data_IF_202780559160
#
_entry.id   IF_202780559160
#
_cell.length_a   1.000
_cell.length_b   1.000
_cell.length_c   1.000
_cell.angle_alpha   90.00
_cell.angle_beta   90.00
_cell.angle_gamma   90.00
#
_symmetry.space_group_name_H-M   'P 1'
#
loop_
_entity.id
_entity.type
_entity.pdbx_description
1 polymer ?
#
# COMPACT_ATOMS: atom_id res chain seq x y z
N UNK A 1 5.44 -0.59 23.32
CA UNK A 1 6.60 -0.26 22.96
C UNK A 1 6.86 -1.26 21.50
N UNK A 2 6.60 -2.35 21.33
CA UNK A 2 6.70 -2.88 20.14
C UNK A 2 6.81 -2.81 19.09
N UNK A 3 4.99 -1.94 18.82
CA UNK A 3 4.90 -1.14 17.72
C UNK A 3 5.34 -0.14 17.39
N UNK A 4 5.96 0.94 18.08
CA UNK A 4 7.10 2.01 17.57
C UNK A 4 8.15 1.40 17.34
N UNK A 5 8.91 0.59 18.21
CA UNK A 5 10.35 -0.29 17.88
C UNK A 5 10.01 -0.67 16.13
N UNK A 6 8.51 -0.88 15.98
CA UNK A 6 8.24 -1.62 14.29
C UNK A 6 8.64 -0.48 13.29
N UNK A 7 7.44 0.78 13.42
CA UNK A 7 7.68 1.77 13.27
C UNK A 7 9.10 2.49 12.57
N UNK A 8 9.20 2.62 13.83
CA UNK A 8 11.07 2.86 13.75
C UNK A 8 11.47 2.34 12.57
N UNK A 9 11.58 0.81 12.97
CA UNK A 9 12.67 0.27 11.82
C UNK A 9 12.53 0.37 10.80
N UNK A 10 10.92 0.32 10.11
CA UNK A 10 9.67 0.30 9.02
C UNK A 10 10.74 1.85 8.17
N UNK A 11 10.72 3.36 9.21
CA UNK A 11 10.50 4.66 8.61
C UNK A 11 12.13 4.26 8.23
N UNK A 12 13.71 3.88 9.30
CA UNK A 12 14.93 3.91 9.11
C UNK A 12 15.21 2.99 7.70
N UNK A 13 14.47 1.27 7.64
CA UNK A 13 14.73 1.14 6.57
C UNK A 13 14.26 1.76 5.29
N UNK A 14 13.06 2.68 5.25
CA UNK A 14 12.72 3.01 3.87
C UNK A 14 13.43 4.47 3.82
N UNK A 15 14.16 5.30 4.34
CA UNK A 15 15.31 6.33 4.69
C UNK A 15 16.39 5.82 3.97
N UNK A 16 16.92 4.36 4.99
CA UNK A 16 17.85 4.26 4.33
C UNK A 16 18.37 3.42 3.15
N UNK A 17 17.20 2.99 2.49
CA UNK A 17 16.84 2.60 0.95
C UNK A 17 16.41 3.94 0.24
N UNK A 18 16.30 4.76 0.66
CA UNK A 18 16.09 6.23 -0.46
C UNK A 18 17.41 6.32 -0.72
N UNK A 19 17.67 6.76 0.33
CA UNK A 19 19.64 7.36 0.46
C UNK A 19 20.49 6.55 -0.30
N UNK A 20 20.84 5.26 -0.07
CA UNK A 20 21.07 4.43 -0.95
C UNK A 20 21.16 4.31 -2.26
N UNK A 21 19.83 4.83 -2.71
CA UNK A 21 19.39 5.23 -4.06
C UNK A 21 19.87 6.35 -4.34
N UNK A 22 19.63 7.36 -3.82
CA UNK A 22 20.31 8.75 -4.20
C UNK A 22 21.54 8.57 -4.39
N UNK A 23 22.60 7.77 -3.45
CA UNK A 23 23.96 7.90 -3.44
C UNK A 23 23.86 7.19 -4.91
N UNK A 24 22.99 6.03 -5.22
CA UNK A 24 23.50 4.94 -6.59
C UNK A 24 23.58 6.22 -7.71
N UNK A 25 22.67 7.03 -7.43
CA UNK A 25 22.24 7.94 -8.82
C UNK A 25 23.06 9.01 -8.61
N UNK A 26 24.04 9.22 -7.67
CA UNK A 26 25.15 10.44 -7.93
C UNK A 26 26.45 9.50 -8.32
N UNK A 27 26.76 8.32 -8.22
CA UNK A 27 28.14 7.66 -8.15
C UNK A 27 27.77 7.24 -10.05
N UNK A 28 26.41 7.64 -10.62
CA UNK A 28 26.22 7.24 -11.93
C UNK A 28 25.72 5.44 -12.23
N UNK A 29 25.92 4.78 -10.82
CA UNK A 29 24.90 3.28 -10.79
C UNK A 29 23.56 2.88 -11.42
N UNK A 30 22.80 3.99 -10.77
CA UNK A 30 21.22 4.21 -10.95
C UNK A 30 21.05 4.97 -12.14
N UNK A 31 19.47 4.91 -12.76
CA UNK A 31 19.31 5.99 -13.68
C UNK A 31 18.60 6.85 -12.13
N UNK A 32 18.13 8.13 -13.08
CA UNK A 32 17.31 8.97 -11.86
C UNK A 32 16.45 9.42 -11.26
N UNK A 33 15.77 8.19 -12.44
CA UNK A 33 14.27 7.66 -11.53
C UNK A 33 14.38 6.28 -10.77
N UNK A 34 15.41 5.89 -10.04
CA UNK A 34 15.43 4.65 -8.82
C UNK A 34 15.13 4.96 -7.72
N UNK A 35 15.54 6.17 -7.36
CA UNK A 35 15.68 6.68 -5.92
C UNK A 35 13.47 6.50 -5.83
N UNK A 36 12.79 7.45 -6.65
CA UNK A 36 11.33 7.55 -6.49
C UNK A 36 10.28 6.17 -7.26
N UNK A 37 11.19 5.33 -7.44
CA UNK A 37 10.32 3.92 -7.91
C UNK A 37 10.87 2.91 -6.75
N UNK A 38 12.02 3.16 -5.84
CA UNK A 38 12.27 2.44 -4.80
C UNK A 38 11.45 3.06 -3.53
N UNK A 39 11.04 4.05 -3.40
CA UNK A 39 10.14 4.24 -2.35
C UNK A 39 8.80 4.20 -2.70
N UNK A 40 8.37 4.38 -3.95
CA UNK A 40 7.10 3.87 -4.68
C UNK A 40 6.49 2.46 -4.20
N UNK A 41 7.71 1.92 -4.31
CA UNK A 41 7.71 0.42 -4.38
C UNK A 41 7.23 -0.09 -3.33
N UNK A 42 8.03 0.54 -2.24
CA UNK A 42 7.95 0.34 -0.37
C UNK A 42 6.44 0.88 0.39
N UNK A 43 6.11 1.82 -0.51
CA UNK A 43 5.03 2.59 -0.28
C UNK A 43 4.12 1.62 -0.42
N UNK A 44 3.79 1.30 -1.53
CA UNK A 44 2.89 0.05 -1.95
C UNK A 44 2.41 -0.94 -0.92
N UNK A 45 4.15 -1.38 -0.91
CA UNK A 45 3.93 -2.62 -0.17
C UNK A 45 3.51 -2.47 1.40
N UNK A 46 3.91 -1.17 1.82
CA UNK A 46 2.82 -0.77 3.35
C UNK A 46 1.53 -0.95 3.53
N UNK A 47 1.10 -0.27 1.84
CA UNK A 47 -0.48 -0.60 1.66
C UNK A 47 -0.78 -1.86 1.57
N UNK A 48 -0.69 -2.75 1.62
CA UNK A 48 -0.78 -4.47 1.37
C UNK A 48 -0.32 -5.05 2.88
N UNK A 49 0.94 -4.57 3.41
CA UNK A 49 1.25 -5.02 4.56
C UNK A 49 -0.15 -4.44 5.93
N UNK A 50 -0.53 -3.36 5.30
CA UNK A 50 -1.62 -2.63 6.52
C UNK A 50 -2.87 -3.34 6.06
N UNK A 51 -3.16 -3.58 4.78
CA UNK A 51 -4.62 -4.85 4.62
C UNK A 51 -4.46 -5.47 4.55
N UNK A 52 -3.31 -6.25 4.70
CA UNK A 52 -3.43 -7.81 5.69
C UNK A 52 -3.58 -7.82 7.26
N UNK A 53 -2.93 -6.70 7.73
CA UNK A 53 -2.60 -6.60 9.33
C UNK A 53 -3.80 -5.97 9.92
N UNK A 54 -4.88 -5.93 8.83
CA UNK A 54 -6.08 -5.12 9.39
C UNK A 54 -6.65 -6.33 10.29
N UNK A 55 -7.24 -6.00 11.98
CA UNK A 55 -7.38 -7.45 13.17
C UNK A 55 -8.35 -7.67 13.12
N UNK A 56 -8.87 -9.31 12.40
CA UNK A 56 -10.18 -10.05 12.07
C UNK A 56 -10.85 -10.01 12.98
N UNK A 57 -10.56 -10.06 14.34
CA UNK A 57 -11.49 -10.47 15.60
C UNK A 57 -12.44 -9.57 16.46
N UNK A 58 -12.30 -7.72 16.01
CA UNK A 58 -12.46 -6.83 16.78
C UNK A 58 -14.00 -6.51 16.63
N UNK A 59 -14.29 -7.03 15.33
CA UNK A 59 -16.09 -6.96 15.01
C UNK A 59 -17.06 -7.88 15.26
N UNK A 60 -18.64 -7.88 16.26
CA UNK A 60 -19.08 -8.37 16.19
C UNK A 60 -20.02 -8.90 15.80
N UNK A 61 -20.59 -7.81 14.63
CA UNK A 61 -21.01 -8.33 13.54
C UNK A 61 -20.83 -9.42 12.32
N UNK A 62 -21.76 -10.43 11.74
CA UNK A 62 -21.17 -10.78 10.72
C UNK A 62 -20.64 -9.83 9.31
N UNK A 63 -21.68 -8.88 9.04
CA UNK A 63 -21.91 -7.71 8.04
C UNK A 63 -20.05 -7.17 8.10
N UNK A 64 -20.07 -6.81 9.41
CA UNK A 64 -18.68 -6.01 9.62
C UNK A 64 -17.41 -6.91 9.27
N UNK A 65 -17.16 -8.13 9.45
CA UNK A 65 -16.68 -9.22 9.86
C UNK A 65 -16.46 -9.35 8.19
N UNK A 66 -17.20 -9.78 7.22
CA UNK A 66 -17.77 -9.25 6.00
C UNK A 66 -16.64 -8.03 5.34
N UNK A 67 -17.19 -6.79 6.22
CA UNK A 67 -16.53 -5.81 5.26
C UNK A 67 -15.43 -5.80 5.52
N UNK A 68 -14.70 -5.71 6.57
CA UNK A 68 -13.10 -5.64 6.74
C UNK A 68 -12.40 -6.91 6.09
N UNK A 69 -12.99 -7.99 6.17
CA UNK A 69 -12.33 -9.02 4.82
C UNK A 69 -12.04 -8.47 3.56
N UNK A 70 -13.18 -7.95 3.10
CA UNK A 70 -13.42 -7.55 1.48
C UNK A 70 -12.45 -6.19 1.78
N UNK A 71 -12.32 -5.13 2.69
CA UNK A 71 -11.56 -3.95 2.49
C UNK A 71 -9.83 -4.35 2.78
N UNK A 72 -9.74 -5.22 3.72
CA UNK A 72 -8.36 -5.77 3.61
C UNK A 72 -7.94 -6.55 2.49
N UNK A 73 -8.72 -7.32 2.11
CA UNK A 73 -8.22 -7.61 0.55
C UNK A 73 -8.24 -6.95 -0.37
N UNK A 74 -8.48 -6.24 -0.24
CA UNK A 74 -8.66 -4.68 -1.79
C UNK A 74 -7.52 -4.51 -1.95
N UNK A 75 -7.19 -3.59 -0.32
CA UNK A 75 -5.62 -2.94 -0.31
C UNK A 75 -4.70 -3.92 -0.20
N UNK A 76 -4.46 -5.15 -0.11
CA UNK A 76 -3.66 -6.04 -0.16
C UNK A 76 -3.05 -6.06 -1.72
N UNK A 77 -4.31 -6.27 -2.67
CA UNK A 77 -4.70 -6.43 -3.67
C UNK A 77 -4.33 -5.16 -4.45
N UNK A 78 -4.41 -4.45 -4.08
CA UNK A 78 -4.54 -2.54 -4.33
C UNK A 78 -2.90 -2.21 -4.10
N UNK A 79 -2.15 -2.50 -3.01
CA UNK A 79 -0.61 -2.07 -2.80
C UNK A 79 0.69 -3.21 -3.75
N UNK A 80 -0.31 -4.67 -4.05
CA UNK A 80 0.81 -5.40 -4.64
C UNK A 80 0.69 -4.93 -5.81
N UNK A 81 -0.59 -4.74 -6.73
CA UNK A 81 -0.50 -4.06 -7.96
C UNK A 81 0.41 -2.65 -8.31
N UNK A 82 0.05 -1.88 -7.17
CA UNK A 82 0.44 -0.53 -7.44
C UNK A 82 2.01 -1.16 -6.88
N UNK A 83 2.34 -2.11 -6.42
CA UNK A 83 3.96 -2.44 -6.34
C UNK A 83 4.60 -2.71 -7.21
N UNK A 84 3.61 -3.92 -8.17
CA UNK A 84 3.97 -3.94 -9.51
C UNK A 84 4.50 -3.22 -10.57
N UNK A 85 3.68 -2.02 -10.44
CA UNK A 85 3.61 -0.95 -11.60
C UNK A 85 4.83 0.04 -11.63
N UNK A 86 4.92 0.39 -10.17
CA UNK A 86 6.16 0.83 -9.56
C UNK A 86 7.61 0.24 -10.26
N UNK A 87 7.79 -1.07 -10.00
CA UNK A 87 8.65 -1.65 -9.85
C UNK A 87 8.98 -1.87 -11.52
N UNK A 88 8.06 -2.20 -12.44
CA UNK A 88 7.99 -3.06 -13.74
C UNK A 88 7.57 -1.72 -14.81
N UNK A 89 6.94 -1.28 -14.97
CA UNK A 89 6.02 0.03 -15.46
C UNK A 89 6.96 1.45 -15.48
N UNK A 90 7.03 1.71 -16.94
CA UNK A 90 7.44 3.81 -17.21
C UNK A 90 6.47 4.24 -16.30
N UNK A 91 7.51 5.11 -15.91
CA UNK A 91 7.11 6.07 -14.45
C UNK A 91 5.63 7.15 -15.23
N UNK A 92 5.53 7.75 -16.63
CA UNK A 92 4.70 8.26 -17.07
C UNK A 92 2.97 7.45 -16.99
N UNK A 93 3.59 6.26 -17.26
CA UNK A 93 2.24 5.17 -16.88
C UNK A 93 2.08 4.58 -15.65
N UNK A 94 3.35 4.08 -14.94
CA UNK A 94 3.29 3.66 -13.24
C UNK A 94 2.11 5.02 -12.66
N UNK A 95 2.66 6.26 -12.47
CA UNK A 95 2.47 6.95 -12.09
C UNK A 95 0.35 7.11 -11.91
N UNK A 96 -0.42 7.86 -12.90
CA UNK A 96 -1.90 7.66 -13.19
C UNK A 96 -2.48 6.70 -12.64
N UNK A 97 -2.02 5.13 -13.21
CA UNK A 97 -2.44 3.88 -12.57
C UNK A 97 -2.10 3.69 -11.56
N UNK A 98 -0.96 3.72 -10.50
CA UNK A 98 -0.78 3.26 -9.01
C UNK A 98 -1.91 4.05 -8.55
N UNK A 99 -1.89 5.23 -9.02
CA UNK A 99 -2.98 6.18 -8.24
C UNK A 99 -4.42 5.76 -8.53
N UNK A 100 -4.86 5.44 -9.48
CA UNK A 100 -6.26 5.05 -9.61
C UNK A 100 -6.39 3.62 -9.08
N UNK A 101 -5.23 2.61 -8.88
CA UNK A 101 -5.43 1.40 -8.12
C UNK A 101 -5.63 1.97 -6.92
N UNK A 102 -4.48 2.88 -6.64
CA UNK A 102 -5.05 3.41 -5.00
C UNK A 102 -6.74 3.50 -3.89
N UNK A 103 -6.78 4.80 -4.99
CA UNK A 103 -8.11 5.73 -4.80
C UNK A 103 -9.74 4.14 -4.94
N UNK A 104 -8.88 3.64 -6.40
CA UNK A 104 -10.26 2.52 -6.52
C UNK A 104 -10.26 1.82 -5.37
N UNK A 105 -8.77 1.18 -4.84
CA UNK A 105 -9.15 0.19 -3.99
C UNK A 105 -10.08 1.00 -2.25
N UNK A 106 -9.87 2.26 -2.08
CA UNK A 106 -10.54 2.96 -1.07
C UNK A 106 -11.93 3.21 -1.52
N UNK A 107 -12.20 3.24 -2.51
CA UNK A 107 -13.36 3.68 -3.10
C UNK A 107 -14.26 2.31 -2.78
N UNK A 108 -13.72 1.57 -3.44
CA UNK A 108 -14.13 0.05 -3.27
C UNK A 108 -14.82 -0.67 -1.91
N UNK A 109 -13.45 -0.48 -1.20
CA UNK A 109 -13.85 -0.42 0.44
C UNK A 109 -14.96 -0.05 1.31
N UNK A 110 -14.84 1.56 0.85
CA UNK A 110 -16.00 1.74 1.51
C UNK A 110 -17.22 1.88 0.72
N UNK A 111 -17.36 1.75 -0.54
CA UNK A 111 -18.89 1.01 -1.23
C UNK A 111 -19.14 0.04 -0.56
N UNK A 112 -18.50 -1.18 -0.71
CA UNK A 112 -18.87 -2.00 0.20
C UNK A 112 -19.21 -2.13 1.56
N UNK A 113 -18.78 -1.32 2.14
CA UNK A 113 -19.40 -0.87 4.07
C UNK A 113 -20.20 -0.28 3.65
N UNK A 114 -20.57 1.09 2.80
CA UNK A 114 -21.96 1.63 2.44
C UNK A 114 -23.12 0.61 2.25
N UNK A 115 -22.79 -0.03 0.93
CA UNK A 115 -24.23 -1.30 0.69
C UNK A 115 -24.21 -2.19 1.44
N UNK A 116 -22.98 -2.45 2.31
CA UNK A 116 -23.63 -3.58 3.49
C UNK A 116 -24.41 -3.08 4.38
N UNK A 117 -24.13 -1.83 4.77
CA UNK A 117 -25.07 -1.28 6.10
C UNK A 117 -26.41 -1.06 5.69
N UNK A 118 -26.42 -0.66 4.28
CA UNK A 118 -28.04 -0.31 3.59
C UNK A 118 -28.78 -1.65 3.62
N UNK A 119 -28.17 -2.59 3.21
CA UNK A 119 -28.68 -4.03 3.16
C UNK A 119 -29.65 -4.55 4.67
N UNK A 120 -28.66 -3.99 5.74
CA UNK A 120 -29.16 -4.41 7.14
C UNK A 120 -29.85 -3.20 8.01
N UNK A 121 -29.81 -2.43 7.13
CA UNK A 121 -31.20 -1.33 7.84
C UNK A 121 -32.63 -1.34 7.12
#
# INVERSE_FOLDING_TARGET
MKSITQAGLVATAMIAASLAAAWGVTTGVLGPDTPVRVMMVFNALLLAYYGNAIPKAVLRTPVARSGRRFAGWVFVLGGLISAALWAFAPLDIATPIALTVTAGSAILAIGYCRLSRAKTA
#
